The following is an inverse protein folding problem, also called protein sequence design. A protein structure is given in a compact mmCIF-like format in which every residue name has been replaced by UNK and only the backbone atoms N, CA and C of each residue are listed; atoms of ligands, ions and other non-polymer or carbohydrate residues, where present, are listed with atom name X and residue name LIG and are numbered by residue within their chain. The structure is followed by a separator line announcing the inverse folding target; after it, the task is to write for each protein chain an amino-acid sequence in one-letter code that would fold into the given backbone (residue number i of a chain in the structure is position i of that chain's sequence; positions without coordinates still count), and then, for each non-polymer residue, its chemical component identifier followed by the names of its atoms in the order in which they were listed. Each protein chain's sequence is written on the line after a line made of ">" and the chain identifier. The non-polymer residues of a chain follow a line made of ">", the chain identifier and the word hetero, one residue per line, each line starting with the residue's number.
data_IF_245159802997
#
_entry.id   IF_245159802997
#
_cell.length_a   1.000
_cell.length_b   1.000
_cell.length_c   1.000
_cell.angle_alpha   90.00
_cell.angle_beta   90.00
_cell.angle_gamma   90.00
#
_symmetry.space_group_name_H-M   'P 1'
#
loop_
_entity.id
_entity.type
_entity.pdbx_description
1 polymer ?
#
# COMPACT_ATOMS: atom_id res chain seq x y z
N UNK A 1 -27.31 10.58 19.31
CA UNK A 1 -26.34 11.11 20.40
C UNK A 1 -25.90 9.70 20.44
N UNK A 2 -23.99 10.37 20.86
CA UNK A 2 -22.82 9.15 21.32
C UNK A 2 -22.90 9.49 22.84
N UNK A 3 -23.61 8.66 23.83
CA UNK A 3 -23.14 8.69 25.14
C UNK A 3 -22.33 8.10 25.64
N UNK A 4 -21.26 8.87 26.71
CA UNK A 4 -20.17 8.34 27.33
C UNK A 4 -20.38 7.39 28.48
N UNK A 5 -20.39 5.96 28.32
CA UNK A 5 -20.54 5.29 29.41
C UNK A 5 -20.21 5.54 30.65
N UNK A 6 -19.27 6.15 31.34
CA UNK A 6 -18.80 6.84 32.21
C UNK A 6 -19.30 8.36 32.95
N UNK A 7 -20.02 8.57 32.45
CA UNK A 7 -21.06 9.74 33.25
C UNK A 7 -22.23 9.27 33.77
N UNK A 8 -22.64 9.27 34.89
CA UNK A 8 -23.72 9.13 35.73
C UNK A 8 -24.46 10.58 34.95
N UNK A 9 -25.56 10.43 34.20
CA UNK A 9 -26.57 11.38 33.97
C UNK A 9 -27.75 12.32 34.66
N UNK A 10 -27.62 12.69 35.78
CA UNK A 10 -28.19 13.04 36.89
C UNK A 10 -29.51 13.77 36.22
N UNK A 11 -29.06 14.53 34.75
CA UNK A 11 -29.69 15.64 34.21
C UNK A 11 -29.62 15.56 32.73
N UNK A 12 -30.29 14.83 31.78
CA UNK A 12 -30.50 14.51 30.46
C UNK A 12 -30.76 15.32 30.04
N UNK A 13 -31.17 16.55 30.03
CA UNK A 13 -31.58 17.90 29.26
C UNK A 13 -30.32 18.80 29.63
N UNK A 14 -29.65 19.29 30.64
CA UNK A 14 -28.33 19.61 30.67
C UNK A 14 -27.23 19.60 29.74
N UNK A 15 -26.96 17.64 29.80
CA UNK A 15 -26.30 17.24 29.00
C UNK A 15 -26.39 17.51 27.93
N UNK A 16 -28.09 17.03 26.91
CA UNK A 16 -27.53 17.35 25.87
C UNK A 16 -27.61 19.24 25.31
N UNK A 17 -27.76 19.86 26.26
CA UNK A 17 -27.41 21.18 25.93
C UNK A 17 -26.39 21.41 25.68
N UNK A 18 -25.01 21.04 26.33
CA UNK A 18 -23.94 21.26 26.82
C UNK A 18 -22.92 20.59 25.35
N UNK A 19 -23.66 19.28 25.27
CA UNK A 19 -23.11 18.24 23.97
C UNK A 19 -23.64 18.19 22.96
N UNK A 20 -24.67 18.72 22.46
CA UNK A 20 -25.38 18.71 21.29
C UNK A 20 -24.69 19.01 19.90
N UNK A 21 -24.58 18.83 18.93
CA UNK A 21 -23.67 18.97 17.89
C UNK A 21 -24.76 19.26 16.55
N UNK A 22 -24.85 19.72 16.20
CA UNK A 22 -25.62 20.17 14.89
C UNK A 22 -24.70 19.60 13.57
N UNK A 23 -25.76 19.05 12.92
CA UNK A 23 -24.91 18.01 11.91
C UNK A 23 -26.01 18.35 10.75
N UNK A 24 -25.08 18.80 10.18
CA UNK A 24 -25.87 18.15 8.10
C UNK A 24 -25.11 17.06 7.58
N UNK A 25 -26.79 16.16 7.00
CA UNK A 25 -25.81 14.85 6.73
C UNK A 25 -26.36 15.26 5.26
N UNK A 26 -25.87 14.93 4.36
CA UNK A 26 -25.93 14.34 2.83
C UNK A 26 -25.94 13.10 2.68
N UNK A 27 -26.22 12.79 0.99
CA UNK A 27 -26.21 11.58 0.83
C UNK A 27 -25.44 10.32 0.70
N UNK A 28 -23.95 10.66 1.18
CA UNK A 28 -23.10 10.18 1.45
C UNK A 28 -23.04 9.21 2.86
N UNK A 29 -21.76 8.56 3.01
CA UNK A 29 -21.64 8.49 4.49
C UNK A 29 -21.77 8.78 5.73
N UNK A 30 -22.35 8.97 6.83
CA UNK A 30 -22.57 9.99 7.79
C UNK A 30 -21.84 9.71 8.78
N UNK A 31 -20.59 10.70 9.00
CA UNK A 31 -19.55 10.81 9.73
C UNK A 31 -20.17 12.35 10.78
N UNK A 32 -20.54 11.78 12.23
CA UNK A 32 -20.60 12.75 13.37
C UNK A 32 -19.26 13.74 13.40
N UNK A 33 -18.75 14.54 13.05
CA UNK A 33 -17.80 15.52 13.50
C UNK A 33 -17.89 16.85 14.46
N UNK A 34 -17.34 17.06 15.49
CA UNK A 34 -17.16 18.56 15.74
C UNK A 34 -17.39 19.34 15.39
N UNK A 35 -17.40 20.71 15.83
CA UNK A 35 -17.50 21.62 14.62
C UNK A 35 -16.20 22.18 14.73
N UNK A 36 -15.41 21.57 15.56
CA UNK A 36 -13.89 21.83 14.63
C UNK A 36 -13.25 21.06 13.72
N UNK A 37 -13.57 19.54 13.89
CA UNK A 37 -13.28 18.65 13.35
C UNK A 37 -14.19 18.80 11.49
N UNK A 38 -15.20 19.28 11.40
CA UNK A 38 -15.88 19.86 10.53
C UNK A 38 -15.05 21.36 9.77
N UNK A 39 -14.68 22.39 10.69
CA UNK A 39 -13.70 22.82 10.03
C UNK A 39 -12.24 22.83 9.37
N UNK A 40 -11.96 21.54 10.11
CA UNK A 40 -10.23 21.02 9.40
C UNK A 40 -10.90 20.16 8.75
N UNK A 41 -11.70 19.20 8.15
CA UNK A 41 -12.61 18.61 6.64
C UNK A 41 -12.66 19.57 6.23
N UNK A 42 -13.42 20.61 6.53
CA UNK A 42 -13.58 21.55 4.92
C UNK A 42 -12.47 22.38 4.46
N UNK A 43 -11.16 22.86 5.54
CA UNK A 43 -10.05 23.67 5.43
C UNK A 43 -9.70 22.76 4.12
N UNK A 44 -9.32 21.49 4.56
CA UNK A 44 -7.84 20.85 3.86
C UNK A 44 -8.78 20.23 2.63
N UNK A 45 -10.85 19.88 2.12
CA UNK A 45 -10.81 19.82 1.03
C UNK A 45 -11.24 20.89 0.23
N UNK A 46 -11.19 22.54 0.66
CA UNK A 46 -10.94 23.31 -0.40
C UNK A 46 -10.07 24.06 -0.42
N UNK A 47 -8.49 23.39 -0.18
CA UNK A 47 -6.91 23.70 -0.09
C UNK A 47 -6.69 22.66 -1.25
N UNK A 48 -7.12 21.35 -1.17
CA UNK A 48 -6.19 20.32 -1.61
C UNK A 48 -6.79 19.76 -3.14
N UNK A 49 -6.25 18.71 -3.85
CA UNK A 49 -6.94 18.42 -4.94
C UNK A 49 -6.48 16.87 -4.56
N UNK A 50 -7.89 16.10 -4.75
CA UNK A 50 -7.66 14.52 -4.46
C UNK A 50 -6.55 13.91 -5.08
N UNK A 51 -5.84 13.05 -4.17
CA UNK A 51 -4.80 12.32 -4.85
C UNK A 51 -5.20 11.51 -6.29
N UNK A 52 -6.12 11.19 -6.55
CA UNK A 52 -6.76 10.35 -7.81
C UNK A 52 -6.16 11.00 -9.00
N UNK A 53 -6.34 12.60 -8.56
CA UNK A 53 -6.38 13.64 -9.98
C UNK A 53 -4.73 14.33 -9.89
N UNK A 54 -3.82 13.52 -9.18
CA UNK A 54 -2.34 14.14 -9.09
C UNK A 54 -1.37 13.39 -10.19
N UNK A 55 -2.17 12.94 -11.52
CA UNK A 55 -1.28 12.25 -12.44
C UNK A 55 -0.63 10.96 -11.97
N UNK A 56 -0.62 10.35 -11.15
CA UNK A 56 0.14 9.38 -10.26
C UNK A 56 -1.25 7.92 -10.71
N UNK A 57 -0.30 6.75 -10.49
CA UNK A 57 -1.38 5.53 -10.36
C UNK A 57 -1.02 5.15 -8.98
N UNK A 58 -2.07 4.37 -8.35
CA UNK A 58 -2.18 3.37 -7.36
C UNK A 58 -2.72 2.09 -7.49
N UNK A 59 -1.79 1.17 -7.26
CA UNK A 59 -2.00 -0.25 -7.79
C UNK A 59 -1.61 -0.72 -6.16
N UNK A 60 -2.16 -2.12 -6.20
CA UNK A 60 -1.54 -3.59 -5.26
C UNK A 60 -0.46 -4.27 -5.36
N UNK A 61 0.17 -4.46 -4.36
CA UNK A 61 1.68 -5.30 -4.45
C UNK A 61 1.36 -6.47 -5.62
N UNK A 62 1.94 -7.36 -5.60
CA UNK A 62 2.31 -8.61 -6.79
C UNK A 62 1.18 -9.80 -5.77
N UNK A 63 0.30 -10.18 -6.02
CA UNK A 63 -0.66 -11.64 -5.90
C UNK A 63 -0.03 -13.05 -6.20
N UNK A 64 0.32 -13.32 -5.37
CA UNK A 64 1.09 -14.92 -5.29
C UNK A 64 -0.01 -16.23 -5.59
N UNK A 65 -1.16 -15.60 -4.81
CA UNK A 65 -1.94 -17.17 -4.96
C UNK A 65 -1.98 -18.04 -3.94
N UNK A 66 -0.09 -18.65 -3.62
CA UNK A 66 0.35 -19.08 -2.66
C UNK A 66 1.80 -18.77 -2.41
N UNK A 67 2.31 -18.13 -1.38
CA UNK A 67 3.15 -17.45 -1.15
C UNK A 67 4.42 -18.71 -0.63
N UNK A 68 4.30 -19.51 0.24
CA UNK A 68 5.08 -20.51 0.20
C UNK A 68 5.78 -21.15 -0.70
N UNK A 69 5.32 -20.77 -2.06
CA UNK A 69 5.82 -21.48 -3.24
C UNK A 69 6.45 -20.60 -4.07
N UNK A 70 6.39 -19.36 -3.70
CA UNK A 70 6.64 -17.86 -4.70
C UNK A 70 7.40 -16.83 -4.13
N UNK A 71 7.63 -17.02 -2.73
CA UNK A 71 8.50 -16.23 -1.95
C UNK A 71 8.98 -16.80 -1.01
N UNK A 72 10.44 -17.15 -0.89
CA UNK A 72 11.57 -17.34 -0.31
C UNK A 72 12.65 -16.42 -0.16
N UNK A 73 13.10 -17.70 1.11
CA UNK A 73 14.02 -16.65 1.78
C UNK A 73 15.51 -16.47 1.10
N UNK A 74 16.71 -15.79 1.83
CA UNK A 74 18.11 -15.82 1.16
C UNK A 74 18.73 -16.77 0.77
N UNK A 75 18.75 -18.29 1.75
CA UNK A 75 19.25 -19.27 1.52
C UNK A 75 18.63 -20.30 0.52
N UNK A 76 17.85 -20.23 0.70
CA UNK A 76 16.91 -20.95 -0.48
C UNK A 76 17.27 -20.04 -2.10
N UNK A 77 17.19 -18.64 -2.34
CA UNK A 77 17.39 -18.13 -3.10
C UNK A 77 18.96 -18.42 -3.60
N UNK A 78 20.06 -18.16 -2.63
CA UNK A 78 21.00 -18.42 -3.26
C UNK A 78 21.59 -20.34 -3.68
N UNK A 79 20.80 -21.06 -2.82
CA UNK A 79 20.61 -22.49 -3.48
C UNK A 79 20.50 -22.70 -5.49
N UNK A 80 19.18 -22.05 -5.09
CA UNK A 80 18.27 -22.17 -6.86
C UNK A 80 19.58 -21.61 -7.98
N UNK A 81 19.92 -20.17 -7.40
CA UNK A 81 20.75 -19.86 -8.46
C UNK A 81 22.07 -20.10 -8.39
N UNK A 82 22.65 -21.34 -7.40
CA UNK A 82 23.94 -22.03 -7.53
C UNK A 82 23.98 -23.23 -8.00
N UNK A 83 22.57 -23.68 -8.29
CA UNK A 83 22.12 -24.80 -8.93
C UNK A 83 21.79 -24.42 -10.38
N UNK A 84 21.28 -23.32 -10.70
CA UNK A 84 21.04 -22.99 -12.43
C UNK A 84 21.15 -21.34 -11.75
N UNK A 85 22.39 -20.70 -12.57
CA UNK A 85 22.80 -19.41 -12.16
C UNK A 85 21.26 -18.49 -13.82
N UNK A 86 20.74 -19.03 -14.15
CA UNK A 86 19.59 -18.03 -14.75
C UNK A 86 18.46 -18.20 -13.91
N UNK A 87 18.13 -18.94 -12.96
CA UNK A 87 17.51 -18.30 -11.84
C UNK A 87 17.20 -17.00 -11.04
N UNK A 88 18.54 -16.13 -11.25
CA UNK A 88 18.72 -14.97 -11.11
C UNK A 88 17.76 -13.72 -12.11
N UNK A 89 17.50 -14.21 -13.24
CA UNK A 89 16.88 -13.75 -14.22
C UNK A 89 15.34 -12.97 -13.58
N UNK A 90 14.60 -14.01 -12.98
CA UNK A 90 13.41 -13.87 -12.42
C UNK A 90 13.14 -14.14 -10.82
N UNK A 91 14.33 -13.48 -10.01
CA UNK A 91 14.11 -13.30 -8.60
C UNK A 91 14.12 -12.33 -8.22
N UNK A 92 13.61 -12.03 -7.38
CA UNK A 92 13.28 -10.18 -7.50
C UNK A 92 13.27 -9.79 -5.61
N UNK A 93 13.67 -9.23 -5.33
CA UNK A 93 13.68 -8.48 -3.89
C UNK A 93 11.94 -8.23 -3.78
N UNK A 94 11.50 -8.47 -2.28
CA UNK A 94 10.07 -8.36 -2.14
C UNK A 94 9.99 -7.73 -1.08
N UNK A 95 8.71 -6.65 -0.59
CA UNK A 95 8.29 -5.93 0.64
C UNK A 95 7.13 -6.61 1.38
N UNK A 96 6.69 -6.63 2.27
CA UNK A 96 5.80 -6.76 3.04
C UNK A 96 5.06 -5.85 3.52
N UNK A 97 3.55 -5.78 4.17
CA UNK A 97 3.47 -4.37 4.53
C UNK A 97 4.09 -4.29 6.13
N UNK A 98 4.37 -5.09 7.05
CA UNK A 98 4.62 -5.26 8.32
C UNK A 98 6.76 -4.80 7.80
N UNK A 99 6.99 -4.92 6.88
CA UNK A 99 8.57 -4.57 6.68
C UNK A 99 8.56 -3.02 6.33
N UNK A 100 7.61 -2.29 5.80
CA UNK A 100 7.18 -0.62 5.87
C UNK A 100 7.25 -0.38 6.95
N UNK A 101 8.27 1.00 6.88
CA UNK A 101 8.22 1.44 8.15
C UNK A 101 8.01 3.03 8.07
N UNK A 102 7.95 4.15 8.88
CA UNK A 102 7.38 5.77 8.50
C UNK A 102 8.77 6.14 7.59
N UNK A 103 9.10 6.66 6.59
CA UNK A 103 10.33 7.27 5.61
C UNK A 103 11.07 6.24 5.29
N UNK A 104 11.18 4.57 5.57
CA UNK A 104 11.95 3.52 5.20
C UNK A 104 11.39 2.34 5.51
N UNK A 105 12.02 1.29 5.09
CA UNK A 105 12.05 -0.12 5.48
C UNK A 105 12.62 -1.03 6.11
N UNK A 106 12.37 -2.21 6.78
CA UNK A 106 13.22 -3.75 7.33
C UNK A 106 13.07 -4.25 6.35
N UNK A 107 14.38 -4.59 5.42
CA UNK A 107 14.20 -5.56 4.44
C UNK A 107 14.46 -6.84 5.01
N UNK A 108 13.41 -7.69 4.74
CA UNK A 108 13.86 -8.87 5.87
C UNK A 108 13.90 -10.00 4.78
N UNK A 109 15.22 -10.04 4.10
CA UNK A 109 15.81 -10.96 2.80
C UNK A 109 14.75 -11.87 2.07
N UNK A 110 13.87 -11.13 1.68
CA UNK A 110 12.79 -12.34 1.07
C UNK A 110 12.74 -11.70 -0.48
N UNK A 111 12.39 -12.91 -0.80
CA UNK A 111 12.67 -12.69 -2.72
C UNK A 111 11.62 -13.49 -3.40
N UNK A 112 10.99 -12.78 -3.85
CA UNK A 112 10.11 -13.52 -5.13
C UNK A 112 10.82 -14.50 -6.27
N UNK A 113 9.86 -15.25 -6.62
CA UNK A 113 9.81 -15.75 -7.96
C UNK A 113 8.97 -15.24 -9.16
N UNK A 114 9.72 -14.18 -9.91
CA UNK A 114 8.52 -13.58 -10.13
C UNK A 114 8.13 -14.52 -12.40
N UNK A 115 7.63 -15.92 -11.54
CA UNK A 115 7.71 -16.39 -12.96
C UNK A 115 5.90 -15.79 -13.51
N UNK A 116 6.34 -14.66 -14.33
CA UNK A 116 5.45 -13.85 -15.00
C UNK A 116 4.70 -14.20 -15.98
N UNK A 117 3.35 -14.13 -16.12
CA UNK A 117 2.19 -14.03 -17.06
C UNK A 117 2.60 -13.40 -18.30
N UNK A 118 3.71 -12.14 -18.24
CA UNK A 118 3.50 -11.57 -19.45
C UNK A 118 2.65 -10.30 -19.48
N UNK A 119 3.03 -10.01 -20.80
CA UNK A 119 1.85 -8.58 -20.31
C UNK A 119 1.88 -8.02 -22.05
N UNK A 120 0.47 -8.79 -22.43
CA UNK A 120 0.30 -8.70 -23.98
C UNK A 120 0.40 -7.42 -24.59
N UNK A 121 -0.17 -6.40 -24.06
CA UNK A 121 -0.34 -4.95 -24.63
C UNK A 121 1.77 -4.54 -24.57
N UNK A 122 2.21 -4.62 -24.20
CA UNK A 122 3.52 -4.38 -24.28
C UNK A 122 4.73 -5.84 -24.98
N UNK A 123 3.90 -6.79 -25.53
CA UNK A 123 4.33 -7.56 -26.34
C UNK A 123 5.16 -8.50 -25.01
N UNK A 124 5.75 -8.76 -24.01
CA UNK A 124 6.06 -9.19 -22.84
C UNK A 124 5.06 -10.78 -23.07
N UNK A 125 6.29 -11.70 -23.36
CA UNK A 125 5.50 -13.38 -23.20
C UNK A 125 5.29 -13.74 -21.83
N UNK A 126 4.79 -14.29 -21.45
CA UNK A 126 4.72 -15.51 -20.01
C UNK A 126 6.37 -16.15 -19.80
N UNK A 127 6.63 -16.10 -18.76
CA UNK A 127 7.89 -16.88 -18.72
C UNK A 127 7.42 -18.06 -18.65
N UNK A 128 8.23 -18.55 -19.63
CA UNK A 128 8.59 -20.71 -20.06
C UNK A 128 9.35 -21.27 -18.75
N UNK A 129 8.98 -21.86 -17.30
CA UNK A 129 8.95 -22.56 -16.15
C UNK A 129 9.99 -23.34 -16.93
N UNK A 130 10.23 -24.01 -17.77
CA UNK A 130 11.10 -24.80 -18.39
C UNK A 130 12.64 -24.72 -18.87
N UNK A 131 12.52 -23.25 -18.93
CA UNK A 131 13.89 -22.49 -19.10
C UNK A 131 14.22 -22.16 -17.71
N UNK A 132 14.52 -22.80 -16.65
CA UNK A 132 14.46 -22.50 -15.01
C UNK A 132 14.27 -24.05 -14.50
N UNK A 133 15.39 -24.72 -15.14
CA UNK A 133 15.09 -25.67 -14.29
C UNK A 133 15.01 -26.04 -12.59
N UNK A 134 16.26 -25.44 -12.26
CA UNK A 134 16.44 -25.15 -10.42
C UNK A 134 14.87 -24.48 -10.18
N UNK A 135 14.19 -23.78 -10.68
CA UNK A 135 13.48 -23.06 -10.29
C UNK A 135 11.88 -23.86 -10.33
N UNK A 136 11.82 -24.54 -11.01
CA UNK A 136 10.99 -25.50 -11.98
C UNK A 136 10.95 -26.49 -10.50
N UNK A 137 12.07 -27.22 -10.21
CA UNK A 137 12.14 -28.09 -9.32
C UNK A 137 11.52 -27.97 -7.96
N UNK A 138 12.01 -26.46 -7.13
CA UNK A 138 11.07 -26.40 -6.33
C UNK A 138 9.87 -26.41 -6.41
N UNK A 139 9.29 -25.60 -7.17
CA UNK A 139 7.70 -25.09 -7.60
C UNK A 139 7.01 -26.51 -7.56
N UNK A 140 7.44 -27.63 -8.42
CA UNK A 140 7.24 -28.92 -8.61
C UNK A 140 6.44 -29.73 -7.14
N UNK A 141 7.56 -29.24 -5.98
CA UNK A 141 6.95 -29.18 -4.79
C UNK A 141 5.85 -29.19 -4.07
N UNK A 142 5.22 -27.85 -4.94
CA UNK A 142 3.73 -27.05 -4.64
C UNK A 142 2.99 -27.69 -5.70
N UNK A 143 2.95 -28.41 -6.71
CA UNK A 143 2.40 -28.44 -7.53
C UNK A 143 0.64 -28.96 -7.50
N UNK A 144 0.26 -29.36 -6.64
CA UNK A 144 -1.14 -29.83 -6.24
C UNK A 144 -1.56 -28.13 -5.68
N UNK A 145 -0.99 -27.43 -5.07
CA UNK A 145 -1.73 -26.17 -4.16
C UNK A 145 -1.60 -25.08 -5.55
N UNK A 146 -0.54 -25.10 -5.86
CA UNK A 146 -0.59 -24.19 -7.65
C UNK A 146 -1.77 -24.60 -8.71
N UNK A 147 -1.87 -25.92 -8.74
CA UNK A 147 -2.59 -26.21 -9.88
C UNK A 147 -4.21 -25.82 -9.39
N UNK A 148 -4.25 -25.66 -8.12
CA UNK A 148 -5.90 -25.07 -7.53
C UNK A 148 -5.87 -23.85 -7.22
N UNK A 149 -5.11 -23.28 -7.06
CA UNK A 149 -4.87 -22.07 -6.62
C UNK A 149 -5.69 -20.90 -7.71
N UNK A 150 -6.82 -19.95 -7.31
CA UNK A 150 -7.19 -19.14 -8.21
C UNK A 150 -6.50 -17.93 -8.91
N UNK A 151 -5.21 -17.82 -8.40
CA UNK A 151 -4.50 -16.33 -8.71
C UNK A 151 -3.20 -16.86 -9.52
N UNK A 152 -3.71 -17.34 -10.81
CA UNK A 152 -2.92 -18.23 -11.70
C UNK A 152 -2.61 -17.64 -12.85
N UNK A 153 -1.88 -17.71 -13.33
CA UNK A 153 -1.40 -17.14 -14.61
C UNK A 153 -1.95 -18.35 -16.23
N UNK A 154 -1.07 -18.43 -16.78
CA UNK A 154 -1.68 -19.52 -18.14
C UNK A 154 -1.40 -20.98 -17.74
N UNK A 155 -0.14 -21.23 -16.78
CA UNK A 155 0.20 -22.61 -16.18
C UNK A 155 0.21 -22.38 -14.37
N UNK A 156 0.00 -23.06 -14.11
CA UNK A 156 -0.06 -23.35 -12.59
C UNK A 156 1.52 -22.65 -12.29
N UNK A 157 2.35 -22.52 -13.05
CA UNK A 157 3.56 -21.81 -12.63
C UNK A 157 3.66 -20.45 -12.79
N UNK A 158 2.76 -19.77 -13.54
CA UNK A 158 2.48 -18.86 -13.40
C UNK A 158 1.89 -17.53 -12.35
N UNK A 159 2.37 -16.99 -12.16
CA UNK A 159 1.94 -15.44 -11.25
C UNK A 159 0.90 -14.57 -12.54
N UNK A 160 -0.21 -14.74 -11.58
CA UNK A 160 -1.69 -13.86 -12.47
C UNK A 160 -0.87 -12.70 -13.17
N UNK A 161 -1.73 -12.14 -14.36
CA UNK A 161 -1.74 -11.15 -15.14
C UNK A 161 -1.20 -10.01 -14.25
N UNK A 162 -0.46 -9.30 -14.43
CA UNK A 162 -0.14 -7.85 -13.87
C UNK A 162 0.07 -7.13 -15.05
N UNK A 163 -0.89 -6.02 -15.74
CA UNK A 163 -0.38 -4.97 -16.17
C UNK A 163 0.07 -3.78 -15.94
N UNK A 164 0.41 -3.49 -15.03
CA UNK A 164 0.92 -3.07 -14.31
C UNK A 164 2.87 -3.46 -13.70
N UNK A 165 3.07 -4.51 -14.21
CA UNK A 165 4.10 -4.98 -13.85
C UNK A 165 5.91 -4.17 -14.07
N UNK A 166 6.01 -3.77 -15.03
CA UNK A 166 7.23 -2.61 -14.75
C UNK A 166 7.04 -1.52 -14.50
N UNK A 167 5.92 -0.98 -13.42
CA UNK A 167 6.18 -0.09 -12.34
C UNK A 167 6.42 -0.56 -11.28
N UNK A 168 6.71 -1.90 -10.74
CA UNK A 168 7.84 -2.54 -9.99
C UNK A 168 9.25 -2.20 -10.44
N UNK A 169 9.52 -1.64 -11.45
CA UNK A 169 11.34 -1.30 -11.70
C UNK A 169 11.14 -0.01 -11.51
N UNK A 170 10.59 0.66 -11.56
CA UNK A 170 10.26 2.37 -10.87
C UNK A 170 10.64 2.72 -9.62
N UNK A 171 10.91 3.62 -9.48
CA UNK A 171 10.52 4.12 -8.15
C UNK A 171 9.69 4.54 -7.32
N UNK A 172 9.12 3.65 -5.97
CA UNK A 172 7.36 3.92 -5.94
C UNK A 172 7.07 4.17 -4.50
N UNK A 173 6.34 4.63 -4.07
CA UNK A 173 5.40 4.89 -2.45
C UNK A 173 5.27 3.78 -2.12
N UNK A 174 5.20 2.96 -0.89
CA UNK A 174 5.01 1.91 -0.73
C UNK A 174 4.16 1.98 0.91
N UNK A 175 3.23 1.42 1.16
CA UNK A 175 2.56 1.30 2.28
C UNK A 175 1.61 -0.20 2.82
N UNK A 176 1.77 -0.56 4.28
CA UNK A 176 0.76 -1.43 4.76
C UNK A 176 -0.39 -1.37 4.78
N UNK A 177 -1.46 -2.19 4.07
CA UNK A 177 -2.60 -2.51 4.06
C UNK A 177 -3.26 -1.94 5.43
N UNK A 178 -2.77 -2.38 6.17
CA UNK A 178 -3.52 -2.36 7.64
C UNK A 178 -2.07 -1.94 8.72
N UNK A 179 -2.68 -0.61 9.45
CA UNK A 179 -1.41 -0.15 10.10
C UNK A 179 -1.94 0.54 11.39
N UNK A 180 -1.58 0.90 12.47
CA UNK A 180 -1.92 1.40 13.42
C UNK A 180 -1.80 2.94 12.96
N UNK A 181 -0.76 2.96 12.46
CA UNK A 181 -0.63 4.54 12.03
C UNK A 181 0.19 4.89 10.58
N UNK A 182 -0.28 5.63 9.91
CA UNK A 182 0.11 6.26 8.50
C UNK A 182 2.14 5.80 8.23
N UNK A 183 2.51 5.00 8.00
CA UNK A 183 3.57 4.50 7.18
C UNK A 183 4.11 4.10 5.85
N UNK A 184 4.52 5.34 5.29
CA UNK A 184 4.58 5.67 3.68
C UNK A 184 6.52 5.60 3.75
N UNK A 185 6.63 4.67 2.84
CA UNK A 185 8.08 4.21 2.18
C UNK A 185 8.70 4.82 0.99
N UNK A 186 9.19 5.32 0.47
CA UNK A 186 10.22 4.97 -1.09
C UNK A 186 10.85 3.94 -0.97
N UNK A 187 10.25 2.81 -2.23
CA UNK A 187 10.81 1.83 -2.40
C UNK A 187 11.81 1.81 -3.34
N UNK A 188 12.64 1.31 -3.72
CA UNK A 188 13.82 1.50 -5.01
C UNK A 188 13.07 0.68 -6.44
N UNK A 189 13.92 0.98 -7.08
CA UNK A 189 13.60 -0.01 -8.53
C UNK A 189 14.32 -1.01 -8.23
N UNK A 190 13.15 -1.74 -8.98
CA UNK A 190 13.61 -3.45 -9.16
C UNK A 190 12.40 -3.85 -6.91
N UNK A 191 12.41 -3.11 -6.33
CA UNK A 191 11.94 -3.73 -5.09
C UNK A 191 10.27 -4.13 -5.70
N UNK A 192 9.80 -5.43 -5.28
CA UNK A 192 8.75 -5.96 -5.12
C UNK A 192 7.95 -5.43 -4.08
N UNK A 193 6.43 -5.10 -4.19
CA UNK A 193 5.61 -5.23 -2.86
C UNK A 193 4.61 -6.31 -3.09
N UNK A 194 4.70 -7.13 -1.68
CA UNK A 194 3.84 -8.07 -1.41
C UNK A 194 2.09 -7.85 -1.28
N UNK A 195 0.91 -8.19 -2.29
CA UNK A 195 0.20 -7.79 -1.84
C UNK A 195 -0.81 -8.63 -0.61
N UNK A 196 -1.42 -7.69 0.51
CA UNK A 196 -2.32 -6.61 -0.19
C UNK A 196 -2.06 -5.27 0.10
N UNK A 197 -0.25 -5.18 0.35
CA UNK A 197 0.04 -4.02 0.41
C UNK A 197 0.10 -2.81 -1.06
N UNK A 198 0.02 -2.12 -0.59
CA UNK A 198 -0.16 -0.87 -2.42
C UNK A 198 1.11 -0.48 -2.44
N UNK A 199 0.75 0.46 -3.56
CA UNK A 199 2.27 1.35 -4.28
C UNK A 199 1.83 2.66 -5.13
N UNK A 200 1.91 3.50 -5.09
CA UNK A 200 1.69 4.70 -5.44
C UNK A 200 3.18 4.64 -6.65
N UNK A 201 3.02 5.00 -8.26
CA UNK A 201 4.13 5.21 -9.23
C UNK A 201 3.64 6.65 -9.68
N UNK A 202 4.24 7.39 -10.47
CA UNK A 202 5.70 7.60 -9.65
C UNK A 202 5.77 8.28 -8.19
N UNK A 203 7.20 7.85 -7.30
CA UNK A 203 7.13 8.45 -6.63
C UNK A 203 7.71 9.72 -6.66
N UNK A 204 7.29 10.55 -5.28
CA UNK A 204 7.30 11.97 -5.30
C UNK A 204 7.68 12.30 -3.75
N UNK A 205 8.70 13.00 -3.54
CA UNK A 205 9.00 13.33 -2.27
C UNK A 205 7.98 14.37 -1.08
N UNK A 206 7.63 15.23 -2.00
CA UNK A 206 6.67 16.14 -1.63
C UNK A 206 5.42 15.59 -0.92
N UNK A 207 5.22 14.50 -2.46
CA UNK A 207 3.70 13.08 -1.68
C UNK A 207 3.93 12.19 -0.54
N UNK A 208 5.30 11.46 -0.44
CA UNK A 208 5.71 11.23 0.84
C UNK A 208 5.54 11.93 2.23
N UNK A 209 6.08 13.27 1.94
CA UNK A 209 5.57 13.74 3.05
C UNK A 209 4.52 14.25 3.68
N UNK A 210 3.52 14.49 2.60
CA UNK A 210 2.12 14.95 2.81
C UNK A 210 1.57 13.64 3.35
N UNK A 211 1.50 12.55 2.82
CA UNK A 211 1.11 10.98 3.10
C UNK A 211 1.88 10.78 4.43
N UNK A 212 2.66 11.26 5.28
CA UNK A 212 3.37 10.62 6.80
C UNK A 212 3.09 11.86 7.41
N UNK A 213 2.22 12.71 7.17
CA UNK A 213 1.44 13.88 8.02
C UNK A 213 0.88 13.55 8.87
N UNK A 214 0.17 13.81 10.21
CA UNK A 214 -0.45 13.80 11.45
C UNK A 214 -1.88 14.18 10.64
N UNK A 215 -1.98 14.86 9.59
CA UNK A 215 -2.83 15.80 9.11
C UNK A 215 -3.72 14.48 8.55
N UNK A 216 -2.80 14.12 7.42
CA UNK A 216 -3.45 12.91 6.01
C UNK A 216 -3.60 12.15 7.22
N UNK A 217 -3.26 11.18 8.39
CA UNK A 217 -3.18 10.15 8.42
C UNK A 217 -4.88 10.73 9.33
N UNK A 218 -5.12 11.46 9.80
CA UNK A 218 -6.54 12.32 10.90
C UNK A 218 -7.30 11.99 9.30
N UNK A 219 -7.47 12.46 8.21
CA UNK A 219 -8.05 12.54 7.20
C UNK A 219 -8.40 11.44 6.52
N UNK A 220 -7.64 10.22 6.14
CA UNK A 220 -7.89 9.19 6.21
C UNK A 220 -8.20 7.94 7.23
N UNK A 221 -8.33 8.00 8.07
CA UNK A 221 -8.70 7.87 9.37
C UNK A 221 -10.36 8.21 9.32
N UNK A 222 -10.82 9.01 9.11
CA UNK A 222 -12.17 9.49 9.29
C UNK A 222 -13.06 8.97 7.79
N UNK A 223 -12.27 8.46 6.49
CA UNK A 223 -12.34 7.65 5.56
C UNK A 223 -12.62 6.07 5.57
N UNK A 224 -11.58 5.64 6.57
CA UNK A 224 -11.29 4.47 6.78
C UNK A 224 -12.59 3.63 7.88
N UNK A 225 -11.90 2.26 7.66
CA UNK A 225 -12.79 1.33 9.25
C UNK A 225 -11.56 0.95 9.43
N UNK A 226 -12.01 1.02 11.35
CA UNK A 226 -11.38 0.65 12.42
C UNK A 226 -11.18 -0.63 12.24
N UNK A 227 -9.86 -2.07 12.49
CA UNK A 227 -10.34 -3.46 12.92
C UNK A 227 -9.81 -3.19 14.22
N UNK A 228 -10.08 -4.67 14.70
CA UNK A 228 -9.62 -4.75 16.16
C UNK A 228 -8.04 -4.52 16.69
N UNK A 229 -8.03 -4.11 17.74
CA UNK A 229 -6.48 -3.65 18.12
C UNK A 229 -6.30 -2.28 17.71
N UNK A 230 -6.96 -1.45 17.40
CA UNK A 230 -6.79 -0.18 16.87
C UNK A 230 -6.08 0.24 15.72
N UNK A 231 -6.51 -0.91 14.46
CA UNK A 231 -5.62 -1.17 13.52
C UNK A 231 -6.65 -0.06 12.57
N UNK A 232 -6.34 0.52 11.67
CA UNK A 232 -6.98 1.21 10.28
C UNK A 232 -6.66 0.54 9.13
N UNK A 233 -7.34 0.45 8.05
CA UNK A 233 -7.49 0.21 6.96
C UNK A 233 -6.87 1.19 5.52
N UNK A 234 -5.92 1.29 5.55
CA UNK A 234 -5.11 2.47 4.45
C UNK A 234 -5.14 2.03 2.76
N UNK A 235 -6.40 1.84 2.65
CA UNK A 235 -6.83 0.82 1.36
C UNK A 235 -6.56 2.27 0.60
N UNK A 236 -6.24 1.67 -1.07
CA UNK A 236 -6.22 2.65 -1.99
C UNK A 236 -7.40 3.29 -2.35
N UNK A 237 -8.59 3.03 -2.18
CA UNK A 237 -9.92 3.47 -2.28
C UNK A 237 -10.07 5.22 -1.18
N UNK A 238 -9.37 4.91 -0.15
CA UNK A 238 -9.21 5.68 0.58
C UNK A 238 -7.96 7.05 -0.17
N UNK A 239 -7.05 6.01 0.27
CA UNK A 239 -5.67 6.78 -0.57
C UNK A 239 -5.86 8.07 -1.41
N UNK A 240 -7.18 7.76 -2.31
CA UNK A 240 -7.39 8.37 -3.75
C UNK A 240 -7.84 9.48 -3.56
N UNK A 241 -8.53 9.52 -2.37
CA UNK A 241 -9.53 10.56 -2.13
C UNK A 241 -9.22 11.58 -0.90
N UNK A 242 -7.36 11.44 -0.56
CA UNK A 242 -6.95 12.30 0.08
C UNK A 242 -6.72 13.60 -0.60
N UNK A 243 -7.27 14.82 -0.11
CA UNK A 243 -6.85 15.99 -0.66
C UNK A 243 -5.58 16.43 -0.29
N UNK A 244 -4.81 16.73 -1.48
CA UNK A 244 -3.25 16.97 -1.14
C UNK A 244 -3.05 18.44 -1.77
N UNK A 245 -2.37 19.45 -1.26
CA UNK A 245 -2.30 21.22 -1.88
C UNK A 245 -1.57 20.64 -2.84
N UNK A 246 -1.93 21.72 -3.67
CA UNK A 246 -0.86 22.16 -4.94
C UNK A 246 -0.31 23.58 -4.50
N UNK A 247 1.19 23.55 -4.02
CA UNK A 247 1.41 24.47 -3.78
C UNK A 247 2.70 25.23 -4.63
N UNK A 248 3.47 26.54 -4.08
CA UNK A 248 4.35 26.75 -5.02
C UNK A 248 5.50 26.22 -5.22
N UNK A 249 6.41 26.12 -5.91
CA UNK A 249 7.39 25.28 -6.40
C UNK A 249 8.63 25.49 -4.52
N UNK A 250 8.76 26.50 -4.60
CA UNK A 250 9.22 27.07 -3.16
C UNK A 250 9.32 26.17 -1.68
N UNK A 251 7.69 26.15 -1.67
CA UNK A 251 7.09 25.57 -0.38
C UNK A 251 7.02 23.73 -0.84
N UNK A 252 6.96 23.73 -2.17
CA UNK A 252 7.08 21.92 -2.62
C UNK A 252 8.99 21.76 -2.48
N UNK A 253 9.88 22.23 -2.94
CA UNK A 253 11.32 22.33 -2.61
C UNK A 253 11.43 22.32 -1.52
N UNK A 254 10.96 23.28 -0.30
CA UNK A 254 11.28 23.03 1.06
C UNK A 254 10.76 21.66 2.08
N UNK A 255 9.21 21.35 1.26
CA UNK A 255 9.23 20.33 1.97
C UNK A 255 10.07 18.63 1.57
N UNK A 256 10.18 18.88 0.33
CA UNK A 256 11.14 18.13 -0.24
C UNK A 256 12.52 17.35 -0.15
N UNK A 257 13.41 18.74 0.21
CA UNK A 257 14.56 19.00 1.12
C UNK A 257 14.13 18.51 2.58
N UNK A 258 13.13 18.75 3.37
CA UNK A 258 12.89 18.04 4.75
C UNK A 258 13.04 16.45 4.61
N UNK A 259 12.15 15.84 3.89
CA UNK A 259 11.91 14.58 3.48
C UNK A 259 13.18 13.94 3.06
N UNK A 260 14.09 14.57 2.11
CA UNK A 260 15.33 13.90 1.60
C UNK A 260 16.59 14.11 3.05
N UNK A 261 16.14 14.75 4.15
CA UNK A 261 17.37 15.10 5.34
C UNK A 261 16.75 13.62 6.45
N UNK A 262 15.39 13.06 5.94
CA UNK A 262 14.85 11.83 6.97
C UNK A 262 15.25 10.58 6.16
N UNK A 263 15.34 10.75 4.98
CA UNK A 263 15.83 9.52 4.50
C UNK A 263 17.22 8.99 4.35
N UNK A 264 17.89 10.48 4.60
CA UNK A 264 19.58 9.56 4.63
C UNK A 264 19.55 9.31 6.55
#
# INVERSE_FOLDING_TARGET
>A
CLFNKKLSLENISDYFRQHATSCTFGSESWVILSPIEQRIKQKIEAVGTPLRDWGISIYRGILTGYNEAFIIGEDKKNELIAEDPKSAEIIRPILRGRDIKRYGYDFSNLWLINSHNGIKEAGIKPINIDDYPAIKSHLDQYYPELEKRADKGDTPYNLRNCAYMEDFYRQKIVWGNLNLHATYAIAEEGMFINAPSPLIVPANKYLLGILNSKLADYYIRGLGVTRNGGYFEYKPMFIEKLPVPRVSDEIEENITNLVSKRLS
#
